data_IF_780020388322
#
_entry.id   IF_780020388322
#
_cell.length_a   1.000
_cell.length_b   1.000
_cell.length_c   1.000
_cell.angle_alpha   90.00
_cell.angle_beta   90.00
_cell.angle_gamma   90.00
#
_symmetry.space_group_name_H-M   'P 1'
#
loop_
_entity.id
_entity.type
_entity.pdbx_description
1 polymer ?
#
# COMPACT_ATOMS: atom_id res chain seq x y z
N UNK A 1 -22.33 15.68 16.88
CA UNK A 1 -22.09 16.60 15.69
C UNK A 1 -23.06 15.80 14.56
N UNK A 2 -24.58 16.66 13.97
CA UNK A 2 -24.94 16.24 12.65
C UNK A 2 -24.48 16.98 11.42
N UNK A 3 -24.29 16.54 10.62
CA UNK A 3 -24.12 16.62 8.85
C UNK A 3 -25.08 16.67 7.95
N UNK A 4 -25.53 17.02 7.10
CA UNK A 4 -27.27 16.81 6.89
C UNK A 4 -26.22 17.03 4.88
N UNK A 5 -27.26 16.82 3.90
CA UNK A 5 -27.44 17.01 2.44
C UNK A 5 -26.23 16.89 1.87
N UNK A 6 -25.70 15.22 2.12
CA UNK A 6 -24.80 14.53 1.64
C UNK A 6 -24.89 13.48 0.76
N UNK A 7 -24.00 13.03 -0.23
CA UNK A 7 -24.37 11.82 -1.21
C UNK A 7 -23.43 10.32 0.23
N UNK A 8 -23.90 9.89 0.83
CA UNK A 8 -23.09 8.99 1.28
C UNK A 8 -23.32 7.60 1.18
N UNK A 9 -22.02 7.22 0.51
CA UNK A 9 -21.49 5.82 0.71
C UNK A 9 -21.63 4.80 1.73
N UNK A 10 -22.55 3.74 2.01
CA UNK A 10 -22.88 2.56 3.06
C UNK A 10 -22.30 1.65 2.85
N UNK A 11 -22.22 0.81 4.39
CA UNK A 11 -22.06 -0.67 4.34
C UNK A 11 -22.20 -1.64 3.41
N UNK A 12 -23.42 -1.22 3.00
CA UNK A 12 -24.53 -2.05 1.66
C UNK A 12 -23.91 -1.49 -0.51
N UNK A 13 -22.72 -1.13 -0.07
CA UNK A 13 -22.16 -0.61 -1.55
C UNK A 13 -23.28 0.15 -2.07
N UNK A 14 -23.88 1.14 -1.74
CA UNK A 14 -24.85 2.40 -2.14
C UNK A 14 -24.47 3.18 -1.76
N UNK A 15 -25.21 4.52 -2.69
CA UNK A 15 -25.27 5.86 -1.99
C UNK A 15 -26.47 5.69 -1.55
N UNK A 16 -26.53 6.42 -0.60
CA UNK A 16 -28.13 7.39 0.25
C UNK A 16 -27.65 8.85 0.64
N UNK A 17 -28.52 9.52 0.04
CA UNK A 17 -28.85 11.14 0.09
C UNK A 17 -29.44 11.40 1.42
N UNK A 18 -29.41 11.84 2.37
CA UNK A 18 -29.49 12.07 3.98
C UNK A 18 -28.40 13.05 4.69
N UNK A 19 -28.47 12.89 6.30
CA UNK A 19 -27.66 13.10 6.94
C UNK A 19 -26.95 12.09 7.73
N UNK A 20 -25.94 12.48 8.48
CA UNK A 20 -25.27 11.71 9.12
C UNK A 20 -24.91 11.86 10.91
N UNK A 21 -24.67 10.76 11.84
CA UNK A 21 -24.24 11.47 13.04
C UNK A 21 -22.72 11.20 12.93
N UNK A 22 -21.77 12.29 13.78
CA UNK A 22 -20.43 12.02 14.80
C UNK A 22 -20.54 12.27 15.94
N UNK A 23 -20.37 11.07 16.54
CA UNK A 23 -20.07 11.03 17.91
C UNK A 23 -19.08 10.71 18.82
N UNK A 24 -18.26 11.74 19.47
CA UNK A 24 -17.14 11.09 19.95
C UNK A 24 -16.00 10.94 19.10
N UNK A 25 -15.86 11.59 17.46
CA UNK A 25 -14.68 11.39 16.52
C UNK A 25 -15.11 10.00 15.74
N UNK A 26 -16.30 9.13 15.90
CA UNK A 26 -16.82 7.86 15.26
C UNK A 26 -17.94 8.66 14.49
N UNK A 27 -17.81 8.03 13.03
CA UNK A 27 -18.89 7.88 12.12
C UNK A 27 -20.42 7.18 12.67
N UNK A 28 -21.66 7.51 12.84
CA UNK A 28 -22.84 6.95 13.82
C UNK A 28 -23.81 6.72 12.58
N UNK A 29 -25.45 7.10 12.82
CA UNK A 29 -26.39 6.55 12.14
C UNK A 29 -26.47 7.78 10.71
N UNK A 30 -26.66 6.66 9.84
CA UNK A 30 -27.20 7.61 8.60
C UNK A 30 -28.39 7.71 8.64
N UNK A 31 -28.89 9.55 8.28
CA UNK A 31 -29.72 9.89 8.63
C UNK A 31 -30.96 9.90 7.30
N UNK A 32 -31.73 9.73 6.94
CA UNK A 32 -32.09 9.74 5.39
C UNK A 32 -33.22 11.08 5.36
N UNK A 33 -33.89 11.37 6.41
CA UNK A 33 -35.17 12.31 6.50
C UNK A 33 -34.87 13.22 8.20
N UNK A 34 -34.93 12.64 9.25
CA UNK A 34 -35.12 13.11 10.35
C UNK A 34 -33.95 13.17 10.77
N UNK A 35 -33.37 14.91 10.14
CA UNK A 35 -31.72 15.22 10.87
C UNK A 35 -32.46 16.53 11.45
N UNK A 36 -31.44 16.61 12.46
CA UNK A 36 -31.24 18.17 13.21
C UNK A 36 -31.66 19.02 12.42
N UNK A 37 -32.01 20.72 12.94
CA UNK A 37 -31.88 21.84 11.75
C UNK A 37 -30.66 22.25 12.15
N UNK A 38 -29.91 22.08 13.00
CA UNK A 38 -28.60 22.75 13.17
C UNK A 38 -27.35 22.04 12.75
N UNK A 39 -27.54 20.93 12.09
CA UNK A 39 -26.61 19.78 11.22
C UNK A 39 -26.13 20.89 10.40
N UNK A 40 -24.89 20.42 10.35
CA UNK A 40 -23.83 21.04 9.32
C UNK A 40 -23.74 20.77 7.67
N UNK A 41 -24.62 21.76 6.84
CA UNK A 41 -24.68 21.49 5.46
C UNK A 41 -23.47 21.03 4.69
N UNK A 42 -23.79 20.00 4.12
CA UNK A 42 -22.29 19.34 3.24
C UNK A 42 -22.47 20.16 1.53
N UNK A 43 -23.40 20.68 1.35
CA UNK A 43 -23.76 20.99 0.03
C UNK A 43 -24.07 20.32 -0.86
N UNK A 44 -24.28 18.84 -0.57
CA UNK A 44 -24.56 17.96 -1.91
C UNK A 44 -23.13 17.24 -1.82
N UNK A 45 -22.18 17.54 -1.07
CA UNK A 45 -20.88 16.55 -1.06
C UNK A 45 -20.64 14.92 -1.58
N UNK A 46 -20.16 14.58 -1.56
CA UNK A 46 -19.72 12.98 -1.48
C UNK A 46 -19.22 12.80 -0.95
N UNK A 47 -19.40 11.86 0.16
CA UNK A 47 -19.09 10.84 1.38
C UNK A 47 -19.03 9.54 1.18
N UNK A 48 -17.65 9.27 0.79
CA UNK A 48 -17.06 8.14 1.33
C UNK A 48 -16.13 7.59 2.68
N UNK A 49 -16.05 6.71 2.72
CA UNK A 49 -15.03 5.96 4.04
C UNK A 49 -13.57 6.73 3.84
N UNK A 50 -13.14 7.54 4.70
CA UNK A 50 -11.36 7.53 4.63
C UNK A 50 -10.51 6.63 3.41
N UNK A 51 -9.81 7.51 2.31
CA UNK A 51 -8.92 6.20 1.90
C UNK A 51 -7.91 5.56 2.66
N UNK A 52 -7.50 4.72 2.27
CA UNK A 52 -6.26 4.09 2.91
C UNK A 52 -5.27 3.67 1.26
N UNK A 53 -4.54 4.59 1.92
CA UNK A 53 -2.82 3.94 0.81
C UNK A 53 -2.06 2.74 1.65
N UNK A 54 -1.66 1.92 1.25
CA UNK A 54 -0.70 0.92 1.87
C UNK A 54 0.35 0.68 0.87
N UNK A 55 0.91 1.55 -0.17
CA UNK A 55 1.69 1.22 -1.13
C UNK A 55 2.10 2.52 -1.79
N UNK A 56 2.88 3.60 -1.13
CA UNK A 56 3.47 4.92 -1.16
C UNK A 56 4.84 4.97 -0.86
N UNK A 57 5.79 5.64 -1.34
CA UNK A 57 6.96 5.96 -0.78
C UNK A 57 7.18 7.43 -0.66
N UNK A 58 6.62 8.21 -1.36
CA UNK A 58 6.89 10.07 -1.09
C UNK A 58 5.72 10.78 -1.57
N UNK A 59 6.02 11.74 -1.28
CA UNK A 59 5.20 12.82 -1.93
C UNK A 59 5.68 14.02 -1.22
N UNK A 60 5.66 15.22 -1.76
CA UNK A 60 5.50 16.87 -1.41
C UNK A 60 7.55 16.61 -1.32
N UNK A 61 7.97 16.64 -2.19
CA UNK A 61 9.04 16.40 -1.95
C UNK A 61 10.11 15.62 -0.89
N UNK A 62 9.43 14.80 -0.31
CA UNK A 62 9.99 13.93 1.13
C UNK A 62 9.59 12.57 0.44
N UNK A 63 10.36 11.62 1.01
CA UNK A 63 10.76 10.09 1.10
C UNK A 63 10.57 9.06 1.99
N UNK A 64 9.85 8.18 2.15
CA UNK A 64 9.68 7.27 4.01
C UNK A 64 11.31 7.09 3.82
N UNK A 65 12.29 6.68 2.86
CA UNK A 65 13.59 6.28 3.43
C UNK A 65 14.33 6.90 3.28
N UNK A 66 14.35 8.49 3.54
CA UNK A 66 14.83 9.16 4.04
C UNK A 66 15.38 9.53 5.30
N UNK A 67 14.12 8.50 6.64
CA UNK A 67 14.54 8.54 7.81
C UNK A 67 14.22 10.11 7.90
N UNK A 68 13.50 10.97 7.52
CA UNK A 68 13.51 12.48 7.83
C UNK A 68 12.04 12.27 8.27
N UNK A 69 11.99 12.37 10.17
CA UNK A 69 10.44 12.49 10.71
C UNK A 69 9.41 13.85 10.52
N UNK A 70 10.09 14.84 9.97
CA UNK A 70 9.22 16.32 9.36
C UNK A 70 9.01 15.99 7.83
N UNK A 71 9.96 15.19 7.12
CA UNK A 71 9.65 14.88 5.97
C UNK A 71 8.19 13.28 5.90
N UNK A 72 8.29 12.81 6.95
CA UNK A 72 7.00 11.97 6.86
C UNK A 72 5.96 12.34 7.85
N UNK A 73 5.78 13.51 8.58
CA UNK A 73 4.71 14.39 8.84
C UNK A 73 4.10 15.37 7.57
N UNK A 74 4.80 15.55 6.92
CA UNK A 74 4.59 16.15 5.31
C UNK A 74 3.33 15.27 4.85
N UNK A 75 4.20 14.22 4.32
CA UNK A 75 4.13 13.24 3.79
C UNK A 75 2.68 12.94 4.19
N UNK A 76 2.43 12.48 5.89
CA UNK A 76 0.89 12.37 6.12
C UNK A 76 0.15 13.66 6.33
N UNK A 77 0.42 14.87 6.40
CA UNK A 77 -0.68 16.17 6.12
C UNK A 77 -0.80 15.94 4.53
N UNK A 78 0.09 16.03 3.57
CA UNK A 78 -0.41 15.85 2.01
C UNK A 78 -1.68 14.62 1.82
N UNK A 79 -1.10 13.44 2.42
CA UNK A 79 -2.24 12.58 1.88
C UNK A 79 -3.69 12.73 2.61
N UNK A 80 -3.90 13.59 3.98
CA UNK A 80 -5.09 14.20 4.44
C UNK A 80 -5.74 14.80 3.50
N UNK A 81 -4.52 15.96 2.95
CA UNK A 81 -5.40 16.82 2.54
C UNK A 81 -6.39 16.49 0.96
N UNK A 82 -5.73 14.92 0.53
CA UNK A 82 -6.58 14.18 -0.18
C UNK A 82 -6.61 12.93 -0.34
N UNK A 83 -7.60 13.29 1.11
CA UNK A 83 -8.55 12.24 1.51
C UNK A 83 -8.10 11.28 1.52
N UNK A 84 -7.03 10.70 1.85
CA UNK A 84 -6.65 9.47 2.40
C UNK A 84 -5.95 9.90 3.80
N UNK A 85 -7.05 8.71 4.51
CA UNK A 85 -6.95 9.33 6.49
C UNK A 85 -6.10 8.04 7.01
N UNK A 86 -5.44 7.20 6.15
CA UNK A 86 -4.56 6.26 6.78
C UNK A 86 -3.90 5.69 5.98
N UNK A 87 -2.53 5.54 6.16
CA UNK A 87 -1.43 5.05 5.15
C UNK A 87 -0.34 4.07 5.71
N UNK A 88 0.18 3.38 4.93
CA UNK A 88 1.76 2.16 5.20
C UNK A 88 2.61 3.03 4.61
N UNK A 89 3.56 3.43 4.35
CA UNK A 89 4.68 4.39 3.47
C UNK A 89 5.38 2.77 3.50
N UNK A 90 5.73 3.18 1.99
CA UNK A 90 6.83 1.63 1.31
C UNK A 90 8.44 2.50 1.51
N UNK A 91 9.08 1.41 1.95
CA UNK A 91 10.49 1.49 1.84
C UNK A 91 11.42 1.12 0.68
N UNK A 92 11.99 1.41 0.16
CA UNK A 92 13.08 1.26 -0.78
C UNK A 92 13.80 0.13 -0.47
N UNK A 93 14.54 -0.40 -1.76
CA UNK A 93 15.75 -1.38 -1.52
C UNK A 93 17.06 -0.56 -0.96
N UNK A 94 17.43 -0.72 0.29
CA UNK A 94 18.26 0.28 0.54
C UNK A 94 19.37 -1.22 2.02
N UNK A 95 20.38 -0.59 2.57
CA UNK A 95 20.83 -1.00 3.52
C UNK A 95 19.83 -0.93 4.67
N UNK A 96 20.68 -2.18 5.73
CA UNK A 96 19.06 -2.42 7.04
C UNK A 96 19.09 -1.56 7.72
N UNK A 97 20.75 -0.75 8.03
CA UNK A 97 20.69 0.38 9.14
C UNK A 97 19.97 1.85 8.60
N UNK A 98 19.71 1.96 7.27
CA UNK A 98 19.02 2.89 6.85
C UNK A 98 17.26 2.76 6.98
N UNK A 99 17.35 1.82 6.46
CA UNK A 99 15.64 1.05 6.68
C UNK A 99 15.56 1.08 8.28
N UNK A 100 16.01 0.72 9.09
CA UNK A 100 16.13 1.00 10.84
C UNK A 100 15.78 2.41 11.53
N UNK A 101 16.14 2.98 10.56
CA UNK A 101 16.47 4.87 10.83
C UNK A 101 14.74 5.07 10.07
N UNK A 102 14.52 4.89 9.17
CA UNK A 102 13.36 5.17 8.79
C UNK A 102 12.04 4.87 9.01
N UNK A 103 11.96 3.34 9.85
CA UNK A 103 11.00 2.41 10.59
C UNK A 103 11.01 2.94 11.83
N UNK A 104 12.13 3.64 12.63
CA UNK A 104 11.67 4.42 13.77
C UNK A 104 11.08 5.95 13.81
N UNK A 105 11.24 6.22 12.42
CA UNK A 105 10.04 7.63 12.01
C UNK A 105 8.68 7.02 12.27
N UNK A 106 8.29 5.90 11.47
CA UNK A 106 7.40 5.74 11.23
C UNK A 106 6.63 4.94 12.80
N UNK A 107 7.66 4.42 13.42
CA UNK A 107 7.29 3.87 15.19
C UNK A 107 7.10 5.54 15.65
N UNK A 108 7.52 6.37 15.62
CA UNK A 108 7.49 7.66 16.22
C UNK A 108 6.13 8.10 15.76
N UNK A 109 5.82 8.32 14.69
CA UNK A 109 4.33 8.66 13.87
C UNK A 109 3.26 8.18 14.46
N UNK A 110 3.40 6.75 14.58
CA UNK A 110 2.56 6.11 14.81
C UNK A 110 1.92 6.30 16.28
N UNK A 111 2.97 6.60 17.45
CA UNK A 111 3.16 6.66 19.40
C UNK A 111 2.36 7.80 19.16
N UNK A 112 3.02 9.10 18.04
CA UNK A 112 2.87 10.35 18.81
C UNK A 112 1.43 10.77 18.42
N UNK A 113 0.41 10.47 16.95
CA UNK A 113 -0.62 9.98 16.00
C UNK A 113 -1.07 11.85 16.48
N UNK A 114 -0.54 12.56 15.67
CA UNK A 114 -0.75 13.85 15.66
C UNK A 114 -2.15 14.22 14.67
N UNK A 115 -2.89 15.52 15.38
CA UNK A 115 -4.18 15.39 14.92
C UNK A 115 -4.05 16.38 13.53
N UNK A 116 -4.99 16.07 13.05
CA UNK A 116 -5.38 16.63 11.24
C UNK A 116 -4.12 15.80 10.17
N UNK A 117 -3.41 14.90 10.81
CA UNK A 117 -2.58 14.03 9.97
C UNK A 117 -3.00 12.99 9.69
N UNK A 118 -3.04 12.02 8.44
CA UNK A 118 -3.47 10.70 8.17
C UNK A 118 -2.29 10.11 9.20
N UNK A 119 -3.15 8.88 9.17
CA UNK A 119 -2.86 7.45 10.47
C UNK A 119 -1.96 6.81 9.95
N UNK A 120 -0.62 6.87 10.39
CA UNK A 120 0.49 5.78 10.10
C UNK A 120 -0.15 4.53 10.17
N UNK A 121 -0.51 3.63 9.85
CA UNK A 121 -0.74 1.85 10.48
C UNK A 121 -0.10 0.86 10.48
N UNK A 122 0.59 0.82 9.36
CA UNK A 122 2.14 -0.11 8.90
C UNK A 122 3.40 0.64 8.39
N UNK A 123 4.03 -0.47 7.89
CA UNK A 123 5.12 0.26 6.92
C UNK A 123 4.84 -0.79 5.97
N UNK A 124 5.04 -0.94 4.28
CA UNK A 124 5.49 -1.72 3.65
C UNK A 124 6.80 -2.22 3.27
N UNK A 125 7.79 -3.27 3.66
CA UNK A 125 8.84 -3.55 3.58
C UNK A 125 9.00 -3.75 1.94
N UNK A 126 8.94 -2.57 0.62
CA UNK A 126 9.02 -2.64 -0.18
C UNK A 126 10.85 -3.45 -0.70
N UNK A 127 11.41 -4.51 -0.81
CA UNK A 127 12.63 -4.88 -1.18
C UNK A 127 13.26 -4.87 0.45
N UNK A 128 14.21 -6.00 0.11
CA UNK A 128 15.51 -5.52 -0.83
C UNK A 128 15.46 -7.05 -1.25
N UNK A 129 14.23 -7.83 -1.35
CA UNK A 129 14.44 -9.43 -1.63
C UNK A 129 13.82 -9.89 -2.72
N UNK A 130 14.75 -8.69 -3.92
CA UNK A 130 14.15 -8.76 -5.46
C UNK A 130 14.90 -9.25 -6.58
N UNK A 131 13.77 -9.73 -7.65
CA UNK A 131 14.61 -10.39 -8.63
C UNK A 131 16.20 -9.19 -9.06
N UNK A 132 17.02 -9.44 -9.85
CA UNK A 132 18.10 -8.24 -10.25
C UNK A 132 17.36 -7.96 -11.87
N UNK A 133 16.74 -9.21 -12.60
CA UNK A 133 16.44 -8.89 -13.51
C UNK A 133 15.23 -7.41 -13.51
N UNK A 134 14.23 -7.62 -12.50
CA UNK A 134 13.00 -7.02 -12.84
C UNK A 134 13.33 -5.61 -11.22
N UNK A 135 14.57 -4.90 -10.82
CA UNK A 135 14.73 -4.19 -10.07
C UNK A 135 13.77 -2.92 -10.43
N UNK A 136 13.38 -2.57 -11.29
CA UNK A 136 12.72 -1.49 -11.53
C UNK A 136 13.50 -0.48 -11.42
N UNK A 137 13.10 0.58 -10.40
CA UNK A 137 13.68 1.52 -9.95
C UNK A 137 14.29 1.37 -8.25
N UNK A 138 14.60 0.16 -8.10
CA UNK A 138 15.18 0.04 -6.97
C UNK A 138 16.57 -0.15 -7.34
N UNK A 139 17.19 0.00 -6.03
CA UNK A 139 18.92 0.03 -5.63
C UNK A 139 19.49 -1.40 -6.17
N UNK A 140 20.09 -1.49 -7.59
CA UNK A 140 21.02 -3.05 -7.52
C UNK A 140 21.62 -3.32 -6.57
N UNK A 141 22.54 -2.34 -5.97
CA UNK A 141 23.36 -2.63 -5.16
C UNK A 141 23.10 -3.52 -3.63
N UNK A 142 21.90 -3.30 -3.60
CA UNK A 142 21.34 -3.50 -1.80
C UNK A 142 20.22 -4.70 -2.45
N UNK A 143 20.14 -5.07 -3.33
CA UNK A 143 19.61 -6.34 -3.40
C UNK A 143 20.21 -7.58 -3.19
N UNK A 144 19.42 -8.52 -2.37
CA UNK A 144 19.89 -9.06 -1.82
C UNK A 144 18.81 -10.64 -1.57
N UNK A 145 19.05 -12.04 -1.75
CA UNK A 145 18.55 -13.02 -1.10
C UNK A 145 17.64 -13.34 0.25
N UNK A 146 16.56 -14.01 0.32
CA UNK A 146 15.29 -13.61 1.54
C UNK A 146 16.35 -13.68 2.95
N UNK A 147 16.27 -12.55 3.19
CA UNK A 147 17.02 -12.90 4.78
C UNK A 147 15.82 -12.87 6.17
N UNK A 148 15.36 -13.79 6.74
CA UNK A 148 14.55 -13.85 7.55
C UNK A 148 15.12 -12.63 9.03
N UNK A 149 16.04 -13.37 8.91
CA UNK A 149 17.13 -12.86 10.68
C UNK A 149 17.11 -11.42 10.86
N UNK A 150 17.24 -10.90 9.49
CA UNK A 150 17.91 -9.51 9.08
C UNK A 150 16.43 -9.07 8.93
N UNK A 151 15.32 -9.04 8.39
CA UNK A 151 14.05 -8.63 8.61
C UNK A 151 13.27 -8.87 9.96
N UNK A 152 13.38 -9.45 10.82
CA UNK A 152 12.80 -10.46 12.12
C UNK A 152 13.47 -8.90 13.04
N UNK A 153 14.86 -8.59 12.81
CA UNK A 153 14.99 -7.52 13.90
C UNK A 153 14.27 -6.11 12.80
N UNK A 154 14.53 -6.40 12.00
CA UNK A 154 13.63 -4.57 11.48
C UNK A 154 12.17 -4.74 12.06
N UNK A 155 11.80 -6.07 11.80
CA UNK A 155 10.45 -5.96 12.04
C UNK A 155 10.11 -6.09 13.98
N UNK A 156 10.80 -6.38 14.95
CA UNK A 156 10.78 -6.15 16.08
C UNK A 156 11.32 -5.04 16.34
N UNK A 157 12.21 -4.25 15.85
CA UNK A 157 12.93 -2.63 15.88
C UNK A 157 11.52 -1.48 15.55
N UNK A 158 10.89 -1.93 15.01
CA UNK A 158 9.67 -0.98 14.74
C UNK A 158 8.50 -1.49 15.25
N UNK A 159 8.56 -2.51 16.33
CA UNK A 159 7.23 -2.83 17.38
C UNK A 159 6.43 -3.82 16.72
N UNK A 160 6.93 -4.29 15.60
CA UNK A 160 5.93 -5.33 14.84
C UNK A 160 4.75 -4.10 13.75
N UNK A 161 5.47 -3.28 13.02
CA UNK A 161 4.84 -2.11 12.33
C UNK A 161 4.43 -2.63 10.96
N UNK A 162 5.55 -3.05 10.52
CA UNK A 162 5.68 -3.64 9.08
C UNK A 162 3.97 -4.72 8.69
N UNK A 163 3.75 -4.14 8.00
CA UNK A 163 1.93 -4.91 7.47
C UNK A 163 2.49 -5.50 6.29
N UNK A 164 3.23 -5.25 5.47
CA UNK A 164 3.56 -6.01 4.31
C UNK A 164 4.97 -6.29 4.20
N UNK A 165 5.49 -7.60 3.42
CA UNK A 165 6.59 -7.46 2.86
C UNK A 165 7.32 -7.89 1.45
N UNK A 166 7.70 -7.53 1.22
CA UNK A 166 7.61 -8.05 -0.62
C UNK A 166 8.73 -8.71 -0.76
N UNK A 167 8.39 -9.98 -1.85
CA UNK A 167 9.73 -10.74 -2.07
C UNK A 167 9.24 -11.26 -3.36
N UNK A 168 10.37 -11.56 -4.51
CA UNK A 168 10.63 -12.09 -5.51
C UNK A 168 11.00 -13.70 -5.14
N UNK A 169 9.77 -14.53 -5.74
CA UNK A 169 9.41 -16.15 -5.70
C UNK A 169 10.79 -17.13 -5.57
N UNK A 170 11.47 -16.76 -6.73
CA UNK A 170 12.51 -17.00 -7.53
C UNK A 170 13.66 -17.49 -7.14
N UNK A 171 13.18 -16.48 -6.03
CA UNK A 171 15.11 -16.07 -4.87
C UNK A 171 15.46 -17.33 -4.24
N UNK A 172 16.97 -17.82 -4.18
CA UNK A 172 17.10 -19.27 -2.90
C UNK A 172 16.61 -18.81 -1.71
N UNK A 173 15.86 -19.64 -1.03
CA UNK A 173 15.55 -19.25 0.34
C UNK A 173 13.82 -18.90 0.13
N UNK A 174 13.19 -18.23 -0.73
CA UNK A 174 12.37 -17.35 -0.91
C UNK A 174 11.01 -18.14 -0.03
N UNK A 175 11.19 -19.58 -0.18
CA UNK A 175 10.01 -20.06 0.22
C UNK A 175 10.23 -20.62 1.91
N UNK A 176 11.30 -21.13 2.79
CA UNK A 176 11.24 -21.13 3.84
C UNK A 176 11.22 -19.85 4.70
N UNK A 177 11.94 -18.35 3.91
CA UNK A 177 11.37 -17.07 4.13
C UNK A 177 9.72 -16.64 4.22
N UNK A 178 9.15 -17.07 3.53
CA UNK A 178 7.60 -17.19 3.51
C UNK A 178 6.89 -17.55 4.31
N UNK A 179 7.14 -19.43 4.68
CA UNK A 179 6.35 -19.61 6.12
C UNK A 179 6.84 -18.97 6.97
N UNK A 180 7.55 -18.39 7.31
CA UNK A 180 8.61 -17.60 8.57
C UNK A 180 7.27 -16.57 8.88
N UNK A 181 7.45 -15.39 7.58
CA UNK A 181 7.34 -14.45 7.40
C UNK A 181 5.50 -13.94 7.91
N UNK A 182 5.20 -15.00 6.95
CA UNK A 182 3.96 -14.95 6.57
C UNK A 182 2.98 -15.07 8.37
N UNK A 183 3.93 -15.33 9.08
CA UNK A 183 3.27 -15.63 11.05
C UNK A 183 3.23 -14.23 11.27
N UNK A 184 4.02 -13.25 10.87
CA UNK A 184 4.58 -11.98 11.41
C UNK A 184 3.29 -10.83 10.60
N UNK A 185 3.54 -10.59 9.40
CA UNK A 185 2.67 -9.89 8.37
C UNK A 185 2.53 -10.35 7.16
N UNK A 186 1.39 -10.19 6.30
CA UNK A 186 1.31 -10.25 4.81
C UNK A 186 2.95 -10.43 4.10
N UNK A 187 2.43 -11.09 3.65
CA UNK A 187 4.02 -11.52 2.68
C UNK A 187 2.98 -11.25 0.83
N UNK A 188 3.64 -10.53 0.18
CA UNK A 188 3.85 -10.38 -1.33
C UNK A 188 4.52 -10.45 -2.25
N UNK A 189 4.21 -11.08 -3.26
CA UNK A 189 5.00 -11.38 -4.37
C UNK A 189 4.99 -9.76 -5.27
N UNK A 190 6.57 -9.39 -5.45
CA UNK A 190 7.00 -8.05 -6.12
C UNK A 190 8.40 -8.24 -6.49
N UNK A 191 8.26 -7.64 -7.91
CA UNK A 191 9.69 -7.34 -8.56
C UNK A 191 10.38 -8.97 -8.82
N UNK A 192 9.96 -9.65 -9.31
CA UNK A 192 10.19 -10.82 -9.80
C UNK A 192 9.84 -11.34 -11.28
N UNK A 193 10.80 -12.45 -11.91
CA UNK A 193 11.35 -13.28 -13.21
C UNK A 193 10.64 -14.38 -12.95
N UNK A 194 9.61 -14.28 -11.19
CA UNK A 194 9.12 -16.16 -11.45
C UNK A 194 8.36 -16.37 -12.24
N UNK A 195 8.14 -17.93 -12.79
CA UNK A 195 7.43 -18.51 -12.95
C UNK A 195 6.13 -18.44 -12.60
N UNK A 196 5.08 -19.93 -12.98
CA UNK A 196 3.95 -19.73 -12.10
C UNK A 196 4.32 -21.17 -10.84
N UNK A 197 5.01 -21.39 -11.10
CA UNK A 197 5.62 -23.00 -10.26
C UNK A 197 6.42 -22.39 -8.76
N UNK A 198 7.06 -21.61 -8.96
CA UNK A 198 7.42 -20.65 -8.37
C UNK A 198 6.82 -19.48 -7.26
N UNK A 199 5.69 -19.22 -8.35
CA UNK A 199 4.57 -18.46 -7.15
C UNK A 199 3.85 -19.34 -6.51
N UNK A 200 3.60 -20.24 -7.12
CA UNK A 200 2.27 -21.49 -6.33
C UNK A 200 2.91 -21.75 -5.44
N UNK A 201 4.51 -22.04 -5.41
CA UNK A 201 5.18 -22.60 -3.85
C UNK A 201 5.04 -21.30 -3.01
N UNK A 202 5.56 -20.31 -3.27
CA UNK A 202 5.35 -19.19 -2.66
C UNK A 202 3.72 -19.14 -2.07
N UNK A 203 2.94 -18.67 -2.84
CA UNK A 203 1.48 -19.21 -2.36
C UNK A 203 1.00 -20.18 -1.43
N UNK A 204 1.69 -21.32 -1.84
CA UNK A 204 1.13 -22.62 -0.82
C UNK A 204 2.01 -22.09 0.81
N UNK A 205 3.16 -21.63 0.74
CA UNK A 205 4.46 -20.85 1.39
C UNK A 205 3.26 -20.30 2.52
N UNK A 206 2.69 -19.61 2.08
CA UNK A 206 1.84 -18.26 3.01
C UNK A 206 1.53 -16.80 2.26
N UNK A 207 2.15 -16.56 0.67
CA UNK A 207 1.50 -15.43 0.34
C UNK A 207 0.27 -15.49 0.02
N UNK A 208 0.08 -13.80 0.37
CA UNK A 208 -1.60 -13.36 0.41
C UNK A 208 -1.58 -11.90 -0.79
N UNK A 209 -0.55 -11.59 -1.12
CA UNK A 209 -0.68 -10.50 -2.01
C UNK A 209 0.40 -10.44 -2.59
N UNK A 210 -0.38 -9.66 -4.09
CA UNK A 210 0.81 -9.48 -5.04
C UNK A 210 0.64 -7.65 -5.13
N UNK A 211 2.18 -7.63 -5.68
CA UNK A 211 2.46 -6.15 -5.21
C UNK A 211 2.26 -5.35 -6.95
N UNK A 212 1.79 -4.24 -6.67
CA UNK A 212 1.51 -3.42 -8.14
C UNK A 212 1.08 -4.08 -9.63
N UNK A 213 0.13 -4.97 -9.61
CA UNK A 213 0.15 -6.03 -10.39
C UNK A 213 0.51 -5.49 -12.01
N UNK A 214 1.05 -6.42 -12.89
CA UNK A 214 1.88 -6.09 -13.81
C UNK A 214 3.33 -5.39 -13.92
N UNK A 215 3.14 -4.53 -13.24
CA UNK A 215 4.40 -3.69 -13.14
C UNK A 215 5.63 -4.68 -12.19
N UNK A 216 7.46 -4.71 -12.96
CA UNK A 216 7.51 -5.05 -12.49
C UNK A 216 7.97 -6.60 -12.02
N UNK A 217 6.84 -7.41 -13.13
CA UNK A 217 6.33 -8.83 -13.35
C UNK A 217 6.52 -9.13 -14.36
N UNK A 218 6.09 -11.04 -14.90
CA UNK A 218 6.47 -11.18 -16.35
C UNK A 218 5.14 -11.23 -16.35
N UNK A 219 4.43 -10.89 -17.76
CA UNK A 219 3.20 -10.61 -18.24
C UNK A 219 2.52 -12.26 -18.35
N UNK A 220 1.03 -12.19 -18.62
CA UNK A 220 0.90 -13.58 -18.74
C UNK A 220 1.03 -14.23 -20.15
N UNK A 221 1.04 -15.68 -20.35
CA UNK A 221 1.83 -15.92 -21.49
C UNK A 221 1.49 -17.49 -21.08
N UNK A 222 0.07 -18.00 -22.51
CA UNK A 222 -0.13 -19.47 -22.18
C UNK A 222 0.59 -20.79 -22.00
N UNK A 223 1.74 -20.24 -22.37
CA UNK A 223 3.14 -21.42 -21.74
C UNK A 223 4.06 -21.19 -20.71
N UNK A 224 3.97 -19.63 -20.23
CA UNK A 224 4.59 -19.63 -18.73
C UNK A 224 3.92 -18.47 -18.29
N UNK A 225 2.86 -18.89 -17.51
CA UNK A 225 1.64 -17.80 -17.09
C UNK A 225 2.46 -17.09 -16.02
N UNK A 226 3.37 -17.19 -15.20
CA UNK A 226 3.89 -16.82 -14.31
C UNK A 226 2.83 -16.32 -13.35
N UNK A 227 3.20 -14.82 -12.51
CA UNK A 227 2.76 -14.88 -11.22
C UNK A 227 1.38 -14.09 -11.48
N UNK A 228 0.40 -13.68 -12.17
CA UNK A 228 -0.94 -12.99 -12.18
C UNK A 228 -1.61 -14.27 -12.32
N UNK A 229 -1.50 -14.93 -12.94
CA UNK A 229 -2.53 -16.46 -12.99
C UNK A 229 -2.42 -17.30 -11.78
N UNK A 230 -0.92 -17.28 -11.14
CA UNK A 230 -1.10 -18.09 -9.88
C UNK A 230 -1.90 -17.13 -8.51
N UNK A 231 -1.36 -15.79 -8.60
CA UNK A 231 -2.69 -15.21 -7.72
C UNK A 231 -3.80 -15.27 -8.15
N UNK A 232 -4.33 -15.30 -9.08
CA UNK A 232 -5.71 -15.39 -9.67
C UNK A 232 -6.35 -16.61 -9.22
N UNK A 233 -5.78 -17.65 -9.49
CA UNK A 233 -6.26 -19.00 -8.88
C UNK A 233 -6.61 -18.83 -7.41
N UNK A 234 -5.78 -18.47 -6.64
CA UNK A 234 -5.81 -18.68 -5.45
C UNK A 234 -6.82 -17.22 -4.65
N UNK A 235 -7.81 -17.84 -4.32
CA UNK A 235 -9.08 -16.64 -3.53
C UNK A 235 -8.26 -15.55 -2.42
N UNK A 236 -7.19 -16.49 -1.66
CA UNK A 236 -6.65 -15.90 -0.54
C UNK A 236 -5.80 -14.34 -1.12
N UNK A 237 -5.44 -14.86 -1.97
CA UNK A 237 -4.68 -13.26 -2.85
C UNK A 237 -5.21 -12.20 -3.61
N UNK A 238 -5.21 -11.19 -2.54
CA UNK A 238 -5.31 -9.74 -3.06
C UNK A 238 -3.60 -9.15 -4.28
N UNK A 239 -4.75 -8.36 -5.06
CA UNK A 239 -3.47 -7.22 -5.78
C UNK A 239 -3.61 -6.25 -5.89
N UNK A 240 -2.56 -5.72 -5.62
CA UNK A 240 -2.63 -3.97 -5.55
C UNK A 240 -2.88 -3.32 -7.23
N UNK A 241 -2.80 -2.39 -7.73
CA UNK A 241 -3.01 -1.92 -8.77
C UNK A 241 -3.01 -0.08 -8.63
N UNK A 242 -1.95 0.03 -9.30
CA UNK A 242 -1.79 1.89 -9.96
C UNK A 242 -3.15 2.17 -11.25
N UNK A 243 -3.82 3.14 -10.59
CA UNK A 243 -4.72 3.61 -11.92
C UNK A 243 -4.49 4.91 -12.35
N UNK A 244 -3.05 5.47 -12.25
CA UNK A 244 -2.99 6.61 -13.42
C UNK A 244 -3.07 6.60 -14.43
N UNK A 245 -3.08 6.02 -15.03
CA UNK A 245 -3.26 5.44 -16.80
C UNK A 245 -1.95 5.48 -17.56
N UNK A 246 -0.87 6.10 -16.73
CA UNK A 246 0.71 6.02 -17.34
C UNK A 246 1.06 4.49 -16.85
N UNK A 247 1.00 3.93 -15.69
CA UNK A 247 1.47 2.51 -15.52
C UNK A 247 0.60 1.48 -16.26
N UNK A 248 -0.46 1.92 -16.30
CA UNK A 248 -1.06 0.49 -16.47
C UNK A 248 -2.52 0.75 -17.82
N UNK A 249 -2.60 0.74 -18.75
CA UNK A 249 -3.00 1.15 -19.68
C UNK A 249 -5.10 0.86 -19.71
N UNK A 250 -5.80 1.60 -19.65
CA UNK A 250 -7.13 1.30 -18.90
C UNK A 250 -8.04 0.26 -18.98
N UNK A 251 -7.57 -0.60 -20.21
CA UNK A 251 -8.08 -2.13 -20.49
C UNK A 251 -7.48 -2.53 -19.88
N UNK A 252 -6.42 -2.90 -19.42
CA UNK A 252 -5.63 -4.08 -18.39
C UNK A 252 -6.18 -3.93 -16.70
N UNK A 253 -6.56 -2.40 -16.46
CA UNK A 253 -6.93 -2.01 -15.37
C UNK A 253 -8.32 -2.76 -15.44
N UNK A 254 -9.19 -2.70 -16.14
CA UNK A 254 -10.88 -3.25 -16.03
C UNK A 254 -10.55 -4.99 -16.05
N UNK A 255 -9.56 -5.34 -17.04
CA UNK A 255 -8.81 -7.15 -17.01
C UNK A 255 -8.76 -7.55 -15.37
N UNK A 256 -8.16 -7.03 -14.77
CA UNK A 256 -7.51 -7.13 -13.12
C UNK A 256 -8.80 -7.23 -12.46
N UNK A 257 -9.75 -5.97 -12.38
CA UNK A 257 -10.80 -5.70 -11.96
C UNK A 257 -12.13 -7.37 -12.22
N UNK A 258 -11.64 -7.67 -13.36
CA UNK A 258 -12.20 -9.25 -13.91
C UNK A 258 -11.98 -10.05 -13.21
N UNK A 259 -10.48 -10.39 -12.90
CA UNK A 259 -9.81 -11.60 -12.45
C UNK A 259 -9.64 -11.11 -11.01
N UNK A 260 -9.68 -10.78 -10.40
CA UNK A 260 -9.38 -10.37 -8.81
C UNK A 260 -10.70 -10.00 -8.24
N UNK A 261 -11.77 -9.48 -9.36
CA UNK A 261 -12.97 -8.81 -8.30
C UNK A 261 -12.80 -7.60 -7.02
N UNK A 262 -13.64 -7.93 -6.09
CA UNK A 262 -13.16 -7.86 -4.75
C UNK A 262 -11.91 -7.60 -4.30
N UNK A 263 -11.08 -8.06 -4.82
CA UNK A 263 -9.64 -8.32 -4.17
C UNK A 263 -8.85 -7.95 -4.93
N UNK A 264 -9.18 -6.30 -5.14
CA UNK A 264 -8.04 -5.88 -5.80
C UNK A 264 -7.72 -4.73 -4.94
N UNK A 265 -6.94 -3.81 -4.39
CA UNK A 265 -6.21 -3.04 -3.95
C UNK A 265 -5.99 -1.77 -4.74
N UNK A 266 -6.60 -0.91 -4.65
CA UNK A 266 -6.42 0.50 -5.21
C UNK A 266 -4.92 1.01 -4.40
N UNK A 267 -3.51 1.51 -4.65
CA UNK A 267 -2.48 2.31 -4.22
C UNK A 267 -1.77 2.94 -4.86
N UNK A 268 -1.56 4.17 -4.22
CA UNK A 268 -0.96 5.21 -5.51
C UNK A 268 0.72 5.10 -6.23
N UNK A 269 1.67 4.08 -4.97
CA UNK A 269 2.99 3.89 -5.27
C UNK A 269 3.50 5.44 -5.36
N UNK A 270 3.25 6.31 -5.12
CA UNK A 270 3.50 7.90 -4.96
C UNK A 270 5.44 7.97 -4.81
N UNK A 271 6.05 8.36 -5.79
CA UNK A 271 7.21 8.95 -5.09
C UNK A 271 7.54 10.64 -4.39
N UNK A 272 8.42 10.78 -3.82
CA UNK A 272 8.86 12.46 -3.52
C UNK A 272 8.22 13.63 -4.35
N UNK A 273 7.87 13.30 -5.69
CA UNK A 273 7.41 14.14 -6.98
C UNK A 273 5.76 14.27 -6.69
N UNK A 274 5.10 13.87 -5.95
CA UNK A 274 3.84 13.41 -5.57
C UNK A 274 3.23 14.76 -5.45
N UNK A 275 2.19 15.91 -5.66
CA UNK A 275 1.99 16.95 -5.17
C UNK A 275 3.07 18.17 -5.94
N UNK A 276 4.01 17.94 -6.29
CA UNK A 276 5.12 18.75 -6.65
C UNK A 276 5.01 19.56 -8.45
N UNK A 277 5.34 20.69 -8.60
CA UNK A 277 5.21 21.19 -9.79
C UNK A 277 5.54 20.13 -10.88
N UNK A 278 4.92 20.32 -11.92
CA UNK A 278 5.75 20.07 -13.13
C UNK A 278 7.43 20.51 -13.80
N UNK A 279 7.99 19.89 -13.86
CA UNK A 279 9.55 19.99 -14.06
C UNK A 279 10.83 20.08 -12.71
N UNK A 280 10.07 19.57 -11.35
CA UNK A 280 10.09 19.13 -10.09
C UNK A 280 11.55 18.27 -10.63
N UNK A 281 13.08 18.79 -10.37
CA UNK A 281 13.79 17.66 -10.25
C UNK A 281 13.95 17.02 -8.86
N UNK A 282 14.26 15.48 -8.79
CA UNK A 282 14.40 14.87 -7.76
C UNK A 282 15.25 13.36 -7.65
N UNK A 283 15.46 12.66 -6.63
CA UNK A 283 16.46 11.63 -6.87
C UNK A 283 14.95 10.49 -6.86
N UNK A 284 15.26 9.01 -7.49
CA UNK A 284 14.24 8.31 -7.71
C UNK A 284 15.14 6.91 -7.42
N UNK A 285 14.89 5.89 -6.60
CA UNK A 285 15.67 4.68 -6.17
C UNK A 285 16.80 4.77 -5.01
N UNK A 286 16.61 5.87 -4.42
CA UNK A 286 17.69 5.84 -3.32
C UNK A 286 19.26 6.20 -4.07
#
# INVERSE_FOLDING_TARGET
MFYKNARIFTPEFRFVTGGFEVKGGRFGAVLPAEIPADAVDLQGATLIPGLIDIHSHGNSGADFSDGDYEGLKKMAAYYASQGVTAFAPASMTLPYDVLEKAFATAKRLKEEAPAGLSRLMGIQMEGPYFSYKKRGAQNPDYLKNPDFEGFRKLYEGCGGLVRIVDIAPELPGAVEFIERASRLCTVSIAHTDSDYDHARAAVEAGVTHLTHLYNAMPGIHHRNPGVIPAGVENPKVQAEIICDGYHIHPAAVRLAFTMFKNRMILISDSGRCAGEPEGTKFTLGG
#
